data_IF_413323152970
#
_entry.id   IF_413323152970
#
_cell.length_a   1.000
_cell.length_b   1.000
_cell.length_c   1.000
_cell.angle_alpha   90.00
_cell.angle_beta   90.00
_cell.angle_gamma   90.00
#
_symmetry.space_group_name_H-M   'P 1'
#
loop_
_entity.id
_entity.type
_entity.pdbx_description
1 polymer ?
#
# COMPACT_ATOMS: atom_id res chain seq x y z
N UNK A 1 -27.24 1.85 4.84
CA UNK A 1 -28.10 2.07 5.34
C UNK A 1 -27.88 2.78 6.77
N UNK A 2 -27.69 4.02 7.07
CA UNK A 2 -27.68 4.73 8.00
C UNK A 2 -28.79 4.30 8.85
N UNK A 3 -28.84 3.60 10.24
CA UNK A 3 -29.68 2.53 11.55
C UNK A 3 -29.85 4.00 12.34
N UNK A 4 -30.48 4.44 12.23
CA UNK A 4 -30.69 5.56 13.35
C UNK A 4 -31.77 5.41 14.85
N UNK A 5 -30.85 5.45 15.49
CA UNK A 5 -30.82 4.56 17.24
C UNK A 5 -31.73 5.65 17.77
N UNK A 6 -33.28 5.32 18.17
CA UNK A 6 -34.29 6.33 18.87
C UNK A 6 -33.72 6.56 20.43
N UNK A 7 -34.07 7.43 20.91
CA UNK A 7 -34.13 7.96 22.64
C UNK A 7 -34.76 6.76 23.46
N UNK A 8 -35.56 6.15 22.88
CA UNK A 8 -36.80 5.32 23.47
C UNK A 8 -35.38 3.85 23.35
N UNK A 9 -34.61 3.77 22.31
CA UNK A 9 -34.09 2.52 22.59
C UNK A 9 -32.76 2.83 23.57
N UNK A 10 -32.32 3.87 23.58
CA UNK A 10 -31.34 4.00 24.28
C UNK A 10 -31.49 4.09 25.77
N UNK A 11 -32.95 4.40 26.39
CA UNK A 11 -33.19 4.47 27.43
C UNK A 11 -33.68 2.64 28.03
N UNK A 12 -33.70 1.92 27.61
CA UNK A 12 -33.80 0.46 27.67
C UNK A 12 -32.48 -0.08 28.00
N UNK A 13 -31.37 0.46 27.44
CA UNK A 13 -29.81 -0.25 27.52
C UNK A 13 -29.67 -0.23 29.47
N UNK A 14 -29.32 -1.58 29.66
CA UNK A 14 -29.00 -1.71 31.12
C UNK A 14 -27.41 -1.59 30.97
N UNK A 15 -26.96 -0.78 32.07
CA UNK A 15 -25.43 -0.32 32.50
C UNK A 15 -24.72 -0.88 33.44
N UNK A 16 -24.03 -1.80 33.91
CA UNK A 16 -23.70 -1.47 35.00
C UNK A 16 -22.87 -0.88 36.02
N UNK A 17 -23.14 -0.47 37.42
CA UNK A 17 -22.22 0.47 37.76
C UNK A 17 -22.01 0.01 38.89
N UNK A 18 -20.77 -0.01 38.88
CA UNK A 18 -19.79 -0.43 40.46
C UNK A 18 -19.49 0.79 40.76
N UNK A 19 -19.22 0.38 42.61
CA UNK A 19 -18.98 1.67 43.08
C UNK A 19 -17.88 2.84 42.91
N UNK A 20 -17.93 3.74 42.97
CA UNK A 20 -17.51 4.79 42.56
C UNK A 20 -15.87 4.88 42.49
N UNK A 21 -15.01 4.14 43.35
CA UNK A 21 -13.74 3.95 43.36
C UNK A 21 -13.32 3.28 42.62
N UNK A 22 -14.27 1.77 42.27
CA UNK A 22 -13.71 0.98 40.82
C UNK A 22 -14.14 1.54 39.86
N UNK A 23 -15.17 2.33 39.28
CA UNK A 23 -15.15 3.33 38.64
C UNK A 23 -13.78 4.38 38.32
N UNK A 24 -13.55 4.64 39.10
CA UNK A 24 -11.93 5.42 39.20
C UNK A 24 -11.08 4.63 38.65
N UNK A 25 -10.73 3.64 39.22
CA UNK A 25 -9.62 2.87 38.83
C UNK A 25 -9.91 2.14 37.20
N UNK A 26 -11.19 1.78 36.97
CA UNK A 26 -11.44 1.75 35.99
C UNK A 26 -10.62 2.46 34.41
N UNK A 27 -11.11 3.45 35.01
CA UNK A 27 -10.90 4.80 34.13
C UNK A 27 -9.93 5.04 33.80
N UNK A 28 -8.65 4.96 35.25
CA UNK A 28 -7.29 5.19 34.90
C UNK A 28 -6.52 4.48 34.20
N UNK A 29 -7.23 3.11 34.58
CA UNK A 29 -6.36 2.15 33.63
C UNK A 29 -7.00 1.68 32.34
N UNK A 30 -8.42 2.80 31.61
CA UNK A 30 -8.52 2.60 30.36
C UNK A 30 -7.91 3.82 29.32
N UNK A 31 -7.48 5.19 30.23
CA UNK A 31 -6.86 6.47 29.83
C UNK A 31 -5.37 5.89 29.89
N UNK A 32 -4.54 5.24 30.78
CA UNK A 32 -3.48 4.97 30.82
C UNK A 32 -2.78 4.31 29.20
N UNK A 33 -3.82 3.12 29.10
CA UNK A 33 -4.22 2.65 27.29
C UNK A 33 -4.76 3.22 26.19
N UNK A 34 -5.47 4.34 26.15
CA UNK A 34 -5.41 5.34 25.08
C UNK A 34 -4.54 6.17 25.46
N UNK A 35 -3.41 6.39 26.33
CA UNK A 35 -2.43 7.39 25.89
C UNK A 35 -1.39 6.28 25.17
N UNK A 36 -0.85 5.06 25.68
CA UNK A 36 -0.06 4.08 25.03
C UNK A 36 -0.51 3.94 23.20
N UNK A 37 -2.07 3.96 23.00
CA UNK A 37 -2.28 3.44 21.75
C UNK A 37 -1.65 4.79 21.07
N UNK A 38 -1.99 6.36 21.65
CA UNK A 38 -1.80 7.29 20.82
C UNK A 38 -0.24 7.73 20.99
N UNK A 39 0.88 7.35 21.80
CA UNK A 39 2.01 6.99 21.60
C UNK A 39 2.69 6.17 20.51
N UNK A 40 2.09 5.08 20.46
CA UNK A 40 2.43 4.20 19.29
C UNK A 40 2.09 4.90 18.11
N UNK A 41 0.78 5.39 18.08
CA UNK A 41 0.61 5.84 16.36
C UNK A 41 1.63 6.78 16.19
N UNK A 42 2.03 7.56 17.40
CA UNK A 42 2.97 9.27 16.84
C UNK A 42 4.17 8.13 16.82
N UNK A 43 4.67 7.50 17.26
CA UNK A 43 6.22 6.74 17.33
C UNK A 43 6.03 6.12 15.93
N UNK A 44 5.14 5.35 15.34
CA UNK A 44 4.57 4.73 13.75
C UNK A 44 4.99 5.56 12.98
N UNK A 45 4.14 7.05 12.95
CA UNK A 45 4.41 7.65 12.19
C UNK A 45 5.41 8.67 11.99
N UNK A 46 6.36 8.59 13.22
CA UNK A 46 7.99 9.66 13.14
C UNK A 46 8.73 8.39 12.16
N UNK A 47 8.33 7.03 12.72
CA UNK A 47 9.54 5.98 12.18
C UNK A 47 8.86 6.56 10.57
N UNK A 48 7.67 5.99 9.87
CA UNK A 48 7.36 6.43 8.25
C UNK A 48 8.38 7.62 7.97
N UNK A 49 7.81 8.66 8.79
CA UNK A 49 8.29 9.90 8.24
C UNK A 49 10.06 9.85 8.45
N UNK A 50 11.07 9.14 9.37
CA UNK A 50 12.68 8.58 9.23
C UNK A 50 12.80 7.72 7.81
N UNK A 51 12.11 6.55 7.86
CA UNK A 51 12.10 6.10 7.01
C UNK A 51 11.84 6.66 4.96
N UNK A 52 10.74 7.51 5.20
CA UNK A 52 11.01 7.80 4.13
C UNK A 52 11.85 9.15 3.80
N UNK A 53 12.80 10.07 4.68
CA UNK A 53 13.85 10.97 4.61
C UNK A 53 14.81 9.86 4.63
N UNK A 54 15.17 8.62 4.88
CA UNK A 54 16.18 8.33 5.02
C UNK A 54 15.94 7.24 3.08
N UNK A 55 15.12 6.79 3.06
CA UNK A 55 14.73 6.36 1.69
C UNK A 55 15.14 7.37 0.43
N UNK A 56 14.74 8.41 0.75
CA UNK A 56 14.91 10.03 -0.28
C UNK A 56 16.82 10.33 -0.16
N UNK A 57 17.00 10.27 0.63
CA UNK A 57 18.64 10.27 1.08
C UNK A 57 19.55 9.18 0.49
N UNK A 58 19.33 8.20 0.24
CA UNK A 58 20.01 7.02 -0.22
C UNK A 58 19.62 6.82 -1.75
N UNK A 59 18.52 7.60 -2.28
CA UNK A 59 18.18 7.48 -3.59
C UNK A 59 18.34 8.69 -4.36
N UNK A 60 19.38 10.11 -3.19
CA UNK A 60 19.71 11.28 -3.84
C UNK A 60 21.11 11.06 -4.23
N UNK A 61 21.60 11.54 -5.69
CA UNK A 61 22.63 11.05 -5.61
C UNK A 61 23.46 12.59 -6.04
N UNK A 62 24.53 12.43 -5.96
CA UNK A 62 25.30 14.11 -6.47
C UNK A 62 25.63 14.53 -7.71
N UNK A 63 25.11 15.40 -8.40
CA UNK A 63 25.60 15.87 -9.60
C UNK A 63 27.26 14.95 -10.14
N UNK A 64 26.63 14.42 -11.43
CA UNK A 64 27.73 13.72 -12.50
C UNK A 64 27.94 12.18 -11.14
N UNK A 65 27.91 12.21 -10.39
CA UNK A 65 27.84 10.54 -9.79
C UNK A 65 26.88 9.57 -9.93
N UNK A 66 26.11 10.01 -10.97
CA UNK A 66 25.13 8.77 -11.85
C UNK A 66 24.58 9.15 -12.85
N UNK A 67 24.21 8.35 -14.00
CA UNK A 67 23.73 8.27 -15.40
C UNK A 67 22.04 8.73 -14.88
N UNK A 68 21.28 9.16 -15.40
CA UNK A 68 19.94 9.50 -15.62
C UNK A 68 19.43 9.02 -17.02
N UNK A 69 18.46 8.12 -16.87
CA UNK A 69 18.00 7.13 -18.12
C UNK A 69 16.59 7.20 -17.97
N UNK A 70 15.94 7.65 -18.90
CA UNK A 70 14.35 7.81 -19.43
C UNK A 70 14.21 5.90 -19.09
N UNK A 71 13.11 5.91 -17.94
CA UNK A 71 12.40 4.55 -17.83
C UNK A 71 12.39 3.66 -18.80
N UNK A 72 11.74 4.56 -20.31
CA UNK A 72 11.60 3.24 -21.62
C UNK A 72 12.59 2.62 -21.77
N UNK A 73 13.91 3.43 -21.66
CA UNK A 73 15.61 2.45 -21.95
C UNK A 73 15.89 1.62 -20.72
N UNK A 74 14.96 1.67 -19.80
CA UNK A 74 14.87 0.35 -18.61
C UNK A 74 14.45 -1.00 -18.92
N UNK A 75 13.46 -0.89 -19.88
CA UNK A 75 12.73 -2.15 -20.07
C UNK A 75 13.20 -3.12 -20.90
N UNK A 76 12.41 -4.56 -20.70
CA UNK A 76 12.99 -5.66 -21.96
C UNK A 76 12.29 -5.89 -22.93
N UNK A 77 10.96 -5.08 -22.41
CA UNK A 77 9.79 -4.91 -23.26
C UNK A 77 9.03 -3.33 -23.06
N UNK A 78 8.23 -2.59 -24.23
CA UNK A 78 7.78 -1.78 -24.24
C UNK A 78 6.33 -1.81 -23.24
N UNK A 79 6.27 -0.14 -22.41
CA UNK A 79 5.03 -0.60 -21.28
C UNK A 79 3.73 -1.12 -22.15
N UNK A 80 3.09 -1.53 -21.29
CA UNK A 80 1.93 -1.80 -21.57
C UNK A 80 0.70 -1.78 -20.81
N UNK A 81 -0.38 -0.85 -21.47
CA UNK A 81 -1.72 -1.06 -20.62
C UNK A 81 -2.45 -2.01 -20.90
N UNK A 82 -2.87 -2.55 -19.25
CA UNK A 82 -4.41 -3.20 -19.49
C UNK A 82 -5.00 -2.98 -20.57
N UNK A 83 -6.54 -4.14 -19.88
CA UNK A 83 -7.70 -3.86 -21.22
C UNK A 83 -9.12 -4.18 -20.29
N UNK A 84 -9.84 -2.93 -20.27
CA UNK A 84 -11.06 -3.16 -19.57
C UNK A 84 -11.96 -4.05 -20.25
N UNK A 85 -12.22 -5.08 -19.12
CA UNK A 85 -13.47 -6.40 -19.59
C UNK A 85 -14.35 -6.43 -18.34
N UNK A 86 -15.94 -6.47 -18.72
CA UNK A 86 -17.26 -7.10 -18.27
C UNK A 86 -16.44 -7.87 -17.42
N UNK A 87 -17.69 -7.91 -16.67
CA UNK A 87 -17.40 -8.93 -14.97
C UNK A 87 -18.21 -10.02 -16.32
N UNK A 88 -17.58 -11.66 -15.84
CA UNK A 88 -18.42 -12.36 -16.05
C UNK A 88 -17.23 -13.63 -15.63
N UNK A 89 -17.42 -14.96 -16.44
CA UNK A 89 -16.97 -16.25 -15.36
C UNK A 89 -16.03 -16.50 -16.31
N UNK A 90 -15.50 -15.67 -16.57
CA UNK A 90 -14.02 -16.09 -17.55
C UNK A 90 -12.38 -15.95 -17.04
N UNK A 91 -11.80 -15.19 -17.63
CA UNK A 91 -10.39 -15.00 -17.06
C UNK A 91 -10.12 -14.07 -15.71
N UNK A 92 -9.18 -14.35 -14.65
CA UNK A 92 -9.36 -13.77 -13.72
C UNK A 92 -8.59 -12.80 -14.20
N UNK A 93 -9.40 -11.13 -13.52
CA UNK A 93 -8.61 -10.10 -13.61
C UNK A 93 -8.83 -9.24 -12.70
N UNK A 94 -7.37 -8.46 -12.55
CA UNK A 94 -7.14 -7.68 -11.38
C UNK A 94 -8.24 -6.11 -11.23
N UNK A 95 -8.55 -6.37 -9.94
CA UNK A 95 -8.90 -5.04 -9.31
C UNK A 95 -7.79 -3.95 -9.18
N UNK A 96 -8.40 -2.45 -9.11
CA UNK A 96 -7.69 -1.68 -8.97
C UNK A 96 -6.94 -1.58 -7.52
N UNK A 97 -8.50 -2.65 -6.37
CA UNK A 97 -7.64 -2.52 -4.89
C UNK A 97 -6.70 -3.47 -4.81
N UNK A 98 -6.02 -4.14 -5.98
CA UNK A 98 -5.18 -5.16 -5.66
C UNK A 98 -3.90 -4.19 -5.73
N UNK A 99 -4.06 -2.96 -5.76
CA UNK A 99 -2.51 -2.02 -5.84
C UNK A 99 -2.23 -1.16 -4.62
N UNK A 100 -2.51 -1.58 -3.34
CA UNK A 100 -2.65 -1.21 -2.16
C UNK A 100 -1.09 -1.13 -1.62
N UNK A 101 -0.35 -1.46 -1.58
CA UNK A 101 1.11 -2.01 -1.10
C UNK A 101 1.94 -2.57 -1.87
N UNK A 102 3.61 -2.46 -1.30
CA UNK A 102 4.92 -2.25 -2.33
C UNK A 102 4.25 -3.90 -3.38
N UNK A 103 3.99 -4.93 -3.08
CA UNK A 103 3.55 -6.24 -3.94
C UNK A 103 2.20 -6.21 -4.07
N UNK A 104 1.79 -6.42 -4.84
CA UNK A 104 0.02 -6.83 -6.01
C UNK A 104 -0.34 -7.66 -4.86
N UNK A 105 -1.19 -7.59 -4.41
CA UNK A 105 -2.65 -8.78 -3.94
C UNK A 105 -3.44 -9.38 -5.22
N UNK A 106 -2.77 -10.02 -5.62
CA UNK A 106 -3.45 -11.07 -6.51
C UNK A 106 -4.91 -11.71 -6.47
N UNK A 107 -5.35 -11.89 -5.25
CA UNK A 107 -6.74 -12.24 -4.72
C UNK A 107 -7.84 -11.50 -5.19
N UNK A 108 -6.72 -9.82 -5.58
CA UNK A 108 -8.42 -8.63 -5.49
C UNK A 108 -8.57 -8.98 -6.76
N UNK A 109 -9.02 -9.70 -7.14
CA UNK A 109 -9.37 -9.86 -8.46
C UNK A 109 -11.05 -9.82 -9.01
N UNK A 110 -11.27 -10.18 -10.48
CA UNK A 110 -12.89 -10.50 -10.43
C UNK A 110 -12.78 -11.49 -11.25
N UNK A 111 -13.56 -12.21 -11.94
CA UNK A 111 -13.77 -12.91 -12.76
C UNK A 111 -14.51 -12.07 -13.98
N UNK A 112 -13.36 -11.95 -15.54
CA UNK A 112 -13.28 -11.37 -16.60
C UNK A 112 -14.29 -11.74 -17.50
N UNK A 113 -15.10 -11.27 -18.35
CA UNK A 113 -15.51 -11.75 -19.83
C UNK A 113 -14.37 -12.13 -21.02
N UNK A 114 -13.77 -12.48 -20.60
CA UNK A 114 -12.37 -12.98 -21.37
C UNK A 114 -11.97 -14.25 -21.38
N UNK A 115 -12.24 -14.86 -22.86
CA UNK A 115 -11.54 -16.30 -22.89
C UNK A 115 -9.61 -16.18 -22.69
N UNK A 116 -9.21 -17.60 -22.36
CA UNK A 116 -7.76 -18.17 -21.74
C UNK A 116 -6.64 -17.23 -22.69
N UNK A 117 -7.60 -17.58 -23.86
CA UNK A 117 -6.58 -16.57 -24.94
C UNK A 117 -5.78 -14.84 -24.73
N UNK A 118 -7.34 -14.47 -24.32
CA UNK A 118 -7.61 -13.01 -24.21
C UNK A 118 -7.03 -12.30 -23.07
N UNK A 119 -6.69 -13.42 -22.38
CA UNK A 119 -6.23 -12.77 -20.82
C UNK A 119 -5.08 -13.11 -20.48
N UNK A 120 -4.31 -14.13 -21.21
CA UNK A 120 -3.42 -15.25 -21.03
C UNK A 120 -2.02 -13.81 -21.58
N UNK A 121 -2.57 -12.89 -22.66
CA UNK A 121 -1.87 -12.19 -23.25
C UNK A 121 -1.50 -10.69 -22.49
N UNK A 122 -2.44 -10.65 -20.86
CA UNK A 122 -2.27 -9.33 -19.97
C UNK A 122 -1.79 -10.46 -18.80
N UNK A 123 -1.35 -11.02 -18.57
CA UNK A 123 -1.30 -11.81 -17.52
C UNK A 123 0.29 -11.11 -16.56
N UNK A 124 0.15 -11.25 -15.32
CA UNK A 124 1.43 -10.78 -14.78
C UNK A 124 2.22 -11.60 -14.60
N UNK A 125 3.67 -11.40 -14.66
CA UNK A 125 4.52 -12.24 -14.37
C UNK A 125 5.69 -11.73 -13.22
N UNK A 126 6.30 -12.76 -12.64
CA UNK A 126 7.42 -11.95 -11.60
C UNK A 126 9.07 -11.32 -12.56
N UNK A 127 8.43 -10.18 -11.69
CA UNK A 127 9.66 -9.11 -12.24
C UNK A 127 8.81 -8.00 -12.90
N UNK A 128 7.50 -7.68 -13.02
CA UNK A 128 7.05 -6.85 -13.01
C UNK A 128 6.55 -5.91 -12.68
N UNK A 129 6.18 -4.59 -13.00
CA UNK A 129 5.73 -3.94 -11.86
C UNK A 129 4.31 -3.42 -12.68
N UNK A 130 3.27 -2.85 -11.83
CA UNK A 130 2.05 -2.70 -11.96
C UNK A 130 2.16 -1.19 -11.44
N UNK A 131 1.69 -0.23 -12.43
CA UNK A 131 1.78 1.60 -11.77
C UNK A 131 -0.24 1.75 -12.44
N UNK A 132 -0.26 2.48 -11.20
CA UNK A 132 -2.16 2.74 -11.20
C UNK A 132 -1.52 3.96 -12.43
N UNK A 133 -2.88 3.49 -13.51
CA UNK A 133 -3.45 4.50 -14.43
C UNK A 133 -3.88 5.49 -14.28
N UNK A 134 -5.52 5.13 -13.97
CA UNK A 134 -6.31 5.45 -13.88
C UNK A 134 -6.70 5.47 -12.49
N UNK A 135 -7.69 6.87 -11.60
CA UNK A 135 -8.09 6.76 -10.36
C UNK A 135 -8.64 8.03 -9.87
N UNK A 136 -10.02 7.99 -9.35
CA UNK A 136 -10.97 9.42 -9.38
C UNK A 136 -10.07 9.92 -8.21
N UNK A 137 -8.80 9.45 -7.70
CA UNK A 137 -8.32 10.36 -6.98
C UNK A 137 -7.24 10.74 -7.36
N UNK A 138 -6.02 11.74 -7.25
CA UNK A 138 -4.74 12.16 -7.48
C UNK A 138 -3.88 11.83 -6.41
N UNK A 139 -3.84 10.81 -5.26
CA UNK A 139 -2.77 10.44 -4.54
C UNK A 139 -2.58 8.90 -5.04
N UNK A 140 -3.37 8.26 -5.47
CA UNK A 140 -2.66 7.05 -6.11
C UNK A 140 -2.31 6.76 -7.31
N UNK A 141 -2.34 7.62 -8.05
CA UNK A 141 -1.99 7.84 -9.32
C UNK A 141 -0.67 7.73 -9.58
N UNK A 142 -0.02 6.87 -10.42
CA UNK A 142 0.78 6.49 -10.47
C UNK A 142 2.01 5.76 -9.97
N UNK A 143 1.24 5.74 -8.41
CA UNK A 143 1.83 4.60 -7.76
C UNK A 143 2.38 3.41 -8.25
N UNK A 144 3.24 3.05 -7.77
CA UNK A 144 3.96 1.25 -8.31
C UNK A 144 3.34 0.25 -7.50
N UNK A 145 3.29 -1.00 -7.61
CA UNK A 145 3.18 -2.35 -6.97
C UNK A 145 4.18 -3.49 -8.06
N UNK A 146 4.92 -4.27 -6.72
CA UNK A 146 5.81 -5.24 -7.36
C UNK A 146 4.83 -6.35 -7.62
N UNK A 147 5.08 -7.50 -8.77
CA UNK A 147 4.84 -8.77 -9.09
C UNK A 147 6.05 -9.66 -8.63
N UNK A 148 5.80 -10.18 -7.36
CA UNK A 148 6.62 -10.99 -6.54
C UNK A 148 6.58 -12.44 -7.47
N UNK A 149 5.43 -12.51 -7.85
CA UNK A 149 4.96 -13.98 -8.23
C UNK A 149 4.23 -14.16 -9.86
N UNK A 150 4.71 -15.03 -10.22
CA UNK A 150 3.61 -14.74 -11.11
C UNK A 150 2.43 -15.95 -11.21
N UNK A 151 1.37 -15.06 -11.72
CA UNK A 151 0.07 -15.94 -11.57
C UNK A 151 -0.96 -15.82 -12.41
N UNK A 152 -1.86 -16.44 -12.96
CA UNK A 152 -2.70 -16.79 -13.62
C UNK A 152 -4.01 -15.69 -13.75
N UNK A 153 -3.74 -14.32 -13.55
CA UNK A 153 -4.25 -13.27 -13.62
C UNK A 153 -3.87 -12.00 -14.41
N UNK A 154 -4.60 -11.18 -14.83
CA UNK A 154 -4.34 -10.23 -16.00
C UNK A 154 -4.53 -8.72 -15.09
N UNK A 155 -4.47 -7.87 -15.93
CA UNK A 155 -3.98 -5.97 -15.44
C UNK A 155 -4.91 -6.28 -16.07
N UNK A 156 -5.71 -4.99 -15.26
CA UNK A 156 -6.62 -3.89 -15.74
C UNK A 156 -6.51 -2.90 -16.63
N UNK A 157 -7.22 -2.27 -17.56
CA UNK A 157 -7.20 -0.99 -18.23
C UNK A 157 -6.88 0.38 -17.04
N UNK A 158 -6.94 0.08 -15.89
CA UNK A 158 -6.66 0.96 -14.73
C UNK A 158 -5.17 0.90 -14.58
N UNK A 159 -3.99 0.04 -15.10
CA UNK A 159 -2.74 -0.39 -15.23
C UNK A 159 -2.08 -0.04 -15.54
N UNK A 160 -0.86 0.21 -16.28
CA UNK A 160 0.56 0.10 -16.52
C UNK A 160 1.83 -1.18 -15.99
N UNK A 161 1.77 -1.91 -17.25
CA UNK A 161 2.63 -2.89 -16.99
C UNK A 161 4.06 -2.68 -17.31
N UNK A 162 5.22 -2.23 -16.38
CA UNK A 162 6.28 -2.35 -16.74
C UNK A 162 6.96 -3.42 -16.16
N UNK A 163 8.31 -3.77 -17.25
CA UNK A 163 8.83 -5.07 -17.62
C UNK A 163 10.33 -4.77 -17.15
N UNK A 164 10.78 -4.63 -16.14
CA UNK A 164 12.34 -3.97 -16.11
C UNK A 164 13.09 -4.88 -17.16
N UNK A 165 14.19 -4.40 -17.40
CA UNK A 165 15.20 -5.14 -18.20
C UNK A 165 16.68 -5.47 -16.83
N UNK A 166 16.42 -6.80 -16.37
CA UNK A 166 17.38 -7.03 -15.43
C UNK A 166 18.91 -7.18 -15.27
N UNK A 167 19.36 -6.68 -16.68
CA UNK A 167 20.54 -6.13 -16.91
C UNK A 167 20.92 -4.84 -16.75
N UNK A 168 20.30 -3.95 -16.96
CA UNK A 168 19.80 -2.85 -16.21
C UNK A 168 19.99 -1.99 -15.41
N UNK A 169 18.63 -2.98 -14.70
CA UNK A 169 17.87 -2.16 -13.26
C UNK A 169 17.06 -3.74 -13.16
N UNK A 170 17.27 -3.88 -11.38
CA UNK A 170 16.62 -4.73 -10.61
C UNK A 170 14.94 -4.08 -10.44
N UNK A 171 14.40 -4.85 -10.54
CA UNK A 171 12.94 -4.45 -9.98
C UNK A 171 12.59 -3.87 -8.88
N UNK A 172 13.26 -4.49 -7.50
CA UNK A 172 12.96 -3.90 -6.44
C UNK A 172 13.99 -2.36 -6.45
N UNK A 173 14.67 -2.37 -6.67
CA UNK A 173 15.86 -1.08 -7.28
C UNK A 173 14.95 0.31 -7.91
N UNK A 174 14.06 -0.27 -8.95
CA UNK A 174 13.06 0.73 -9.84
C UNK A 174 11.87 0.32 -8.97
N UNK A 175 11.32 -0.10 -8.05
CA UNK A 175 10.03 0.15 -7.66
C UNK A 175 10.59 1.34 -6.41
N UNK A 176 11.94 1.36 -5.65
CA UNK A 176 12.23 2.53 -4.40
C UNK A 176 12.25 3.48 -5.13
N UNK A 177 13.08 3.82 -6.26
CA UNK A 177 13.53 4.67 -6.71
C UNK A 177 12.02 5.63 -7.42
N UNK A 178 10.96 4.96 -7.83
CA UNK A 178 9.89 5.10 -8.55
C UNK A 178 8.37 5.90 -7.83
N UNK A 179 8.87 5.53 -6.37
CA UNK A 179 8.77 5.33 -5.22
C UNK A 179 8.76 6.93 -4.64
N UNK A 180 10.44 7.40 -4.92
CA UNK A 180 10.96 7.87 -4.17
C UNK A 180 10.21 9.19 -4.23
N UNK A 181 10.21 10.43 -3.44
CA UNK A 181 9.75 11.50 -3.44
C UNK A 181 9.96 12.90 -4.77
N UNK A 182 11.42 12.42 -5.24
CA UNK A 182 11.37 12.86 -6.52
C UNK A 182 11.16 12.96 -7.78
N UNK A 183 10.57 11.20 -7.81
CA UNK A 183 10.30 10.85 -9.08
C UNK A 183 8.43 10.48 -8.83
N UNK A 184 8.25 10.57 -7.81
CA UNK A 184 6.56 10.74 -7.35
C UNK A 184 6.59 12.36 -7.33
N UNK A 185 7.09 13.18 -7.13
CA UNK A 185 6.81 14.83 -7.37
C UNK A 185 7.22 15.12 -8.82
N UNK A 186 7.75 14.25 -10.05
CA UNK A 186 7.63 14.39 -11.26
C UNK A 186 6.46 14.19 -11.98
N UNK A 187 5.95 12.50 -11.30
CA UNK A 187 4.89 11.91 -11.95
C UNK A 187 3.36 12.59 -11.44
N UNK A 188 3.46 13.21 -10.25
CA UNK A 188 2.21 14.00 -10.50
C UNK A 188 2.24 15.04 -10.56
N UNK A 189 3.03 15.88 -11.85
CA UNK A 189 2.67 17.17 -12.62
C UNK A 189 2.27 16.55 -13.54
N UNK A 190 3.13 15.07 -14.00
CA UNK A 190 1.69 14.81 -15.54
C UNK A 190 0.92 14.25 -15.65
N UNK A 191 0.47 13.81 -14.40
CA UNK A 191 -0.99 13.29 -14.40
C UNK A 191 -1.88 14.12 -14.67
N UNK A 192 -2.83 14.17 -15.49
CA UNK A 192 -4.06 15.03 -16.10
C UNK A 192 -5.34 14.60 -15.56
N UNK A 193 -6.24 15.51 -15.23
CA UNK A 193 -8.11 15.45 -14.80
C UNK A 193 -8.16 15.22 -16.22
N UNK A 194 -9.13 14.28 -16.62
CA UNK A 194 -9.79 13.98 -17.52
C UNK A 194 -11.30 13.28 -17.13
N UNK A 195 -12.12 13.91 -17.40
CA UNK A 195 -13.83 13.86 -17.27
C UNK A 195 -14.24 13.24 -15.68
N UNK A 196 -13.22 13.73 -14.79
CA UNK A 196 -13.31 13.26 -13.39
C UNK A 196 -12.94 12.55 -12.57
N UNK A 197 -11.79 11.58 -14.05
CA UNK A 197 -10.74 10.72 -13.43
C UNK A 197 -9.34 11.17 -13.92
N UNK A 198 -8.27 11.12 -12.48
CA UNK A 198 -6.75 11.24 -13.22
C UNK A 198 -6.54 10.24 -14.17
N UNK A 199 -5.58 10.18 -14.82
CA UNK A 199 -4.52 9.99 -16.02
C UNK A 199 -3.35 10.13 -15.74
N UNK A 200 -2.74 9.09 -16.10
CA UNK A 200 -1.45 8.80 -17.02
C UNK A 200 -1.15 7.84 -18.08
N UNK A 201 -0.34 8.48 -19.25
CA UNK A 201 -0.39 8.28 -20.41
C UNK A 201 1.45 7.37 -20.41
N UNK A 202 1.11 6.30 -21.30
CA UNK A 202 2.51 5.52 -20.91
C UNK A 202 3.74 6.28 -22.01
N UNK A 203 3.80 6.87 -22.47
CA UNK A 203 4.74 8.30 -22.84
C UNK A 203 4.97 8.72 -21.71
N UNK A 204 3.84 9.57 -21.12
CA UNK A 204 4.83 10.11 -19.97
C UNK A 204 5.30 9.52 -19.32
N UNK A 205 5.14 8.39 -18.78
CA UNK A 205 6.00 7.45 -17.92
C UNK A 205 7.21 7.07 -18.42
N UNK A 206 7.03 6.65 -19.84
CA UNK A 206 8.68 6.15 -20.53
C UNK A 206 10.05 7.60 -20.32
N UNK A 207 8.96 8.66 -20.76
CA UNK A 207 10.18 9.48 -20.48
C UNK A 207 10.38 10.21 -18.75
N UNK A 208 10.12 9.52 -18.13
CA UNK A 208 10.21 10.06 -17.01
C UNK A 208 11.57 9.48 -16.34
N UNK A 209 12.69 10.08 -16.26
CA UNK A 209 14.28 9.85 -16.49
C UNK A 209 14.89 9.85 -14.37
N UNK A 210 15.28 8.39 -14.51
CA UNK A 210 15.71 7.93 -13.18
C UNK A 210 16.84 7.88 -13.03
N UNK A 211 17.69 7.87 -12.02
CA UNK A 211 19.47 7.92 -11.86
C UNK A 211 19.47 6.29 -12.14
N UNK A 212 20.00 5.59 -12.28
CA UNK A 212 20.50 4.59 -12.64
C UNK A 212 22.16 3.85 -12.16
N UNK A 213 22.66 3.80 -10.88
CA UNK A 213 23.71 3.60 -10.54
C UNK A 213 23.77 1.95 -11.42
N UNK A 214 25.32 1.66 -10.78
CA UNK A 214 25.57 0.38 -11.37
C UNK A 214 25.00 -0.74 -10.94
N UNK A 215 24.48 -2.01 -10.74
CA UNK A 215 23.82 -2.84 -10.52
C UNK A 215 24.21 -3.26 -9.05
N UNK A 216 25.34 -3.37 -8.84
CA UNK A 216 25.97 -3.20 -7.23
C UNK A 216 25.50 -2.65 -6.29
N UNK A 217 25.72 -1.38 -6.50
CA UNK A 217 24.76 -0.38 -5.79
C UNK A 217 23.61 -0.45 -5.74
N UNK A 218 23.06 -0.82 -6.95
CA UNK A 218 21.54 -0.88 -6.71
C UNK A 218 20.89 -2.21 -5.92
N UNK A 219 22.07 -3.04 -5.63
CA UNK A 219 21.36 -4.10 -4.84
C UNK A 219 22.24 -3.71 -3.46
N UNK A 220 22.57 -2.98 -3.58
CA UNK A 220 23.46 -2.39 -1.98
C UNK A 220 22.24 -1.48 -1.35
N UNK A 221 21.51 -0.83 -2.22
CA UNK A 221 20.77 0.18 -1.60
C UNK A 221 19.40 -0.59 -1.28
N UNK A 222 19.02 -2.10 -2.08
CA UNK A 222 18.31 -2.23 -1.91
C UNK A 222 18.20 -2.92 -0.77
N UNK A 223 19.64 -3.46 -0.45
CA UNK A 223 19.66 -4.16 0.43
C UNK A 223 19.15 -3.76 2.25
N UNK A 224 19.38 -2.27 1.80
CA UNK A 224 18.96 -0.93 3.10
C UNK A 224 17.93 -1.14 3.22
N UNK A 225 17.26 -0.97 2.03
CA UNK A 225 15.66 -0.72 1.69
C UNK A 225 14.98 -1.63 2.47
N UNK A 226 15.08 -2.77 1.69
CA UNK A 226 14.36 -3.89 2.20
C UNK A 226 14.30 -4.00 4.01
N UNK A 227 15.68 -3.99 4.31
CA UNK A 227 15.57 -3.93 5.85
C UNK A 227 14.94 -2.79 6.35
N UNK A 228 15.20 -2.08 5.83
CA UNK A 228 13.63 -1.18 6.60
C UNK A 228 12.39 -1.02 6.47
N UNK A 229 11.95 -1.59 5.29
CA UNK A 229 10.93 -2.14 4.93
C UNK A 229 10.33 -3.14 5.71
N UNK A 230 11.03 -4.37 6.17
CA UNK A 230 10.65 -4.86 6.96
C UNK A 230 10.26 -4.68 7.96
N UNK A 231 10.81 -3.91 8.39
CA UNK A 231 11.01 -2.99 10.26
C UNK A 231 9.43 -2.37 10.20
N UNK A 232 9.29 -1.19 9.47
CA UNK A 232 8.18 -0.73 9.21
C UNK A 232 6.55 -1.13 8.81
N UNK A 233 6.73 -1.73 7.40
CA UNK A 233 5.74 -2.62 6.71
C UNK A 233 5.39 -3.75 6.80
N UNK A 234 5.82 -4.42 7.56
CA UNK A 234 5.71 -6.03 7.54
C UNK A 234 4.83 -6.23 8.66
N UNK A 235 3.44 -6.65 8.17
CA UNK A 235 2.08 -6.89 9.03
C UNK A 235 2.06 -8.38 10.09
N UNK A 236 2.78 -8.97 9.90
CA UNK A 236 3.50 -9.90 10.52
C UNK A 236 4.56 -9.89 11.61
N UNK A 237 5.60 -8.83 11.08
CA UNK A 237 6.58 -8.19 12.11
C UNK A 237 6.77 -6.99 12.03
N UNK A 238 7.81 -6.15 13.08
CA UNK A 238 7.63 -4.91 12.86
C UNK A 238 6.80 -4.28 13.89
N UNK A 239 6.59 -2.90 13.78
CA UNK A 239 5.55 -1.69 14.30
C UNK A 239 4.44 -2.42 14.23
N UNK A 240 3.81 -2.79 12.63
CA UNK A 240 1.96 -3.01 12.96
C UNK A 240 1.70 -4.32 13.32
N UNK A 241 2.95 -5.19 13.49
CA UNK A 241 2.49 -6.30 14.24
C UNK A 241 2.45 -5.90 15.88
N UNK A 242 2.92 -5.40 16.37
CA UNK A 242 3.31 -4.44 17.77
C UNK A 242 2.20 -4.06 18.16
N UNK A 243 1.31 -2.76 17.21
CA UNK A 243 0.49 -2.37 17.04
C UNK A 243 -1.10 -3.09 17.08
N UNK A 244 -1.37 -4.43 16.36
CA UNK A 244 -2.30 -5.06 16.62
C UNK A 244 -1.83 -6.37 17.55
N UNK A 245 -1.32 -6.31 18.43
CA UNK A 245 -1.21 -7.35 19.53
C UNK A 245 -1.67 -6.02 20.45
N UNK A 246 -1.67 -4.87 20.62
CA UNK A 246 -1.96 -3.79 21.48
C UNK A 246 -2.86 -3.68 21.82
N UNK A 247 -3.49 -3.28 20.22
CA UNK A 247 -5.05 -3.59 20.27
C UNK A 247 -5.94 -4.28 21.10
N UNK A 248 -5.36 -5.29 20.61
CA UNK A 248 -5.89 -6.59 21.20
C UNK A 248 -5.50 -7.06 22.50
N UNK A 249 -4.84 -6.40 22.96
CA UNK A 249 -4.40 -6.62 24.69
C UNK A 249 -5.22 -5.90 24.98
N UNK A 250 -5.37 -4.40 24.38
CA UNK A 250 -6.60 -3.45 25.08
C UNK A 250 -7.93 -3.76 24.75
N UNK A 251 -8.66 -4.32 24.07
CA UNK A 251 -10.12 -5.08 23.70
C UNK A 251 -10.33 -6.08 25.10
N UNK A 252 -9.31 -6.94 25.24
CA UNK A 252 -9.38 -7.98 25.89
C UNK A 252 -9.55 -7.41 27.07
N UNK A 253 -8.67 -6.38 27.42
CA UNK A 253 -8.80 -5.94 29.48
C UNK A 253 -9.82 -4.97 29.39
N UNK A 254 -10.37 -3.99 28.21
CA UNK A 254 -11.59 -3.44 28.77
C UNK A 254 -12.77 -4.09 28.72
N UNK A 255 -12.79 -5.26 27.24
CA UNK A 255 -13.90 -5.95 28.06
C UNK A 255 -14.41 -7.06 29.52
N UNK A 256 -12.56 -7.12 29.72
CA UNK A 256 -12.90 -8.21 31.15
C UNK A 256 -12.70 -6.80 32.02
N UNK A 257 -12.50 -5.73 32.16
CA UNK A 257 -12.74 -4.63 32.88
C UNK A 257 -14.36 -4.33 33.14
N UNK A 258 -15.02 -3.95 32.27
CA UNK A 258 -16.31 -3.73 32.31
C UNK A 258 -17.17 -4.64 32.15
N UNK A 259 -16.58 -6.03 31.88
CA UNK A 259 -18.04 -7.23 32.58
C UNK A 259 -18.03 -7.79 33.87
N UNK A 260 -19.39 -7.02 34.29
CA UNK A 260 -19.96 -7.28 35.51
C UNK A 260 -21.06 -8.36 35.49
N UNK A 261 -20.39 -9.20 36.80
CA UNK A 261 -21.44 -10.33 37.12
C UNK A 261 -22.41 -9.40 37.21
N UNK A 262 -24.11 -10.01 36.56
CA UNK A 262 -25.10 -9.73 37.39
C UNK A 262 -25.73 -10.05 38.83
N UNK A 263 -25.83 -8.59 39.67
CA UNK A 263 -25.81 -8.70 40.38
C UNK A 263 -26.93 -9.96 41.17
N UNK A 264 -26.94 -10.77 41.96
CA UNK A 264 -28.55 -11.56 41.90
C UNK A 264 -29.48 -10.82 42.82
N UNK A 265 -30.63 -10.64 42.29
CA UNK A 265 -31.59 -10.16 42.72
C UNK A 265 -32.30 -10.25 43.94
#
# INVERSE_FOLDING_TARGET
KVIDVSARSLERITIPVPPLEVQREIVRVLDTFTELEAELEAELEARRRQYAHYRDSLLTFPEGGVRWIPMGELLREPLANGRSVPDGSGYPVLRLTALHGPVVDASQHKLGAWDEEGGSRFRIEAGDLLIVRGNGSKDPIARACMVERSEDVAFADTMIRVRPNPERVSQRYLFYIWESRAARSRIERIAKLTSGVWKVSQDDIARVELPVPPLEEQARIVAILDRFDALVNDLSSGLPAELAARRKQYEYYRDRLLTFKEAAA
#
